data_IF_477181976759
#
_entry.id   IF_477181976759
#
_cell.length_a   1.000
_cell.length_b   1.000
_cell.length_c   1.000
_cell.angle_alpha   90.00
_cell.angle_beta   90.00
_cell.angle_gamma   90.00
#
_symmetry.space_group_name_H-M   'P 1'
#
loop_
_entity.id
_entity.type
_entity.pdbx_description
1 polymer ?
#
# COMPACT_ATOMS: atom_id res chain seq x y z
N UNK A 1 1.51 -1.91 -19.89
CA UNK A 1 1.54 -0.15 -20.32
C UNK A 1 0.22 0.94 -20.36
N UNK A 2 -0.57 0.15 -21.36
CA UNK A 2 -1.93 1.03 -21.51
C UNK A 2 -2.61 1.05 -20.28
N UNK A 3 -3.09 0.38 -19.75
CA UNK A 3 -3.70 0.30 -17.86
C UNK A 3 -3.15 1.03 -17.13
N UNK A 4 -1.66 1.47 -17.03
CA UNK A 4 -0.93 2.34 -16.52
C UNK A 4 -1.44 3.70 -16.81
N UNK A 5 -1.05 3.93 -17.93
CA UNK A 5 -1.22 5.21 -18.87
C UNK A 5 -2.69 5.92 -18.37
N UNK A 6 -4.17 4.64 -18.56
CA UNK A 6 -5.05 5.27 -18.04
C UNK A 6 -5.01 5.66 -16.55
N UNK A 7 -4.59 4.85 -15.56
CA UNK A 7 -4.44 4.99 -14.09
C UNK A 7 -3.53 6.38 -13.73
N UNK A 8 -2.95 7.10 -14.32
CA UNK A 8 -2.26 8.36 -14.31
C UNK A 8 -2.68 9.43 -14.72
N UNK A 9 -3.50 9.26 -16.24
CA UNK A 9 -4.47 10.08 -16.50
C UNK A 9 -5.44 10.36 -15.67
N UNK A 10 -6.26 9.41 -14.91
CA UNK A 10 -7.21 9.77 -13.76
C UNK A 10 -6.85 10.35 -12.75
N UNK A 11 -5.57 10.09 -12.08
CA UNK A 11 -4.83 11.07 -11.55
C UNK A 11 -4.95 12.25 -11.59
N UNK A 12 -4.24 12.78 -12.87
CA UNK A 12 -3.71 14.08 -13.62
C UNK A 12 -5.68 14.88 -13.66
N UNK A 13 -6.45 14.09 -13.93
CA UNK A 13 -7.48 14.52 -13.94
C UNK A 13 -8.23 15.28 -13.16
N UNK A 14 -8.28 14.20 -11.81
CA UNK A 14 -8.71 14.54 -10.56
C UNK A 14 -7.48 15.66 -9.80
N UNK A 15 -6.44 15.81 -9.83
CA UNK A 15 -5.39 17.05 -9.52
C UNK A 15 -6.24 18.44 -10.09
N UNK A 16 -6.45 18.13 -11.35
CA UNK A 16 -6.83 19.29 -12.26
C UNK A 16 -8.35 19.95 -11.44
N UNK A 17 -9.03 18.82 -11.94
CA UNK A 17 -10.85 19.19 -11.06
C UNK A 17 -10.32 19.94 -9.51
N UNK A 18 -9.57 18.84 -8.58
CA UNK A 18 -9.35 19.98 -7.43
C UNK A 18 -8.55 20.93 -7.30
N UNK A 19 -7.95 21.76 -8.07
CA UNK A 19 -7.03 22.49 -8.58
C UNK A 19 -8.23 23.71 -8.90
N UNK A 20 -9.31 23.25 -9.42
CA UNK A 20 -10.15 24.20 -10.24
C UNK A 20 -11.41 24.45 -9.52
N UNK A 21 -11.34 23.77 -8.19
CA UNK A 21 -12.64 23.89 -7.19
C UNK A 21 -12.56 24.57 -5.97
N UNK A 22 -12.75 25.66 -5.84
CA UNK A 22 -12.51 26.69 -5.15
C UNK A 22 -13.33 26.14 -3.90
N UNK A 23 -12.29 26.31 -2.69
CA UNK A 23 -13.16 26.13 -1.02
C UNK A 23 -13.02 27.16 0.03
N UNK A 24 -13.68 27.44 0.86
CA UNK A 24 -13.34 28.42 1.47
C UNK A 24 -12.70 28.45 2.40
N UNK A 25 -12.45 27.52 2.86
CA UNK A 25 -11.34 27.26 3.69
C UNK A 25 -9.98 26.26 3.44
N UNK A 26 -9.70 26.09 2.76
CA UNK A 26 -8.99 24.97 1.87
C UNK A 26 -7.74 25.84 1.45
N UNK A 27 -6.08 25.37 2.35
CA UNK A 27 -5.27 25.48 1.67
C UNK A 27 -5.29 26.48 0.32
N UNK A 28 -4.32 27.65 0.06
CA UNK A 28 -4.46 27.89 -1.22
C UNK A 28 -6.15 28.17 -2.07
N UNK A 29 -6.83 28.60 -0.96
CA UNK A 29 -8.36 28.02 -1.34
C UNK A 29 -9.01 27.09 -2.49
N UNK A 30 -8.31 25.23 -2.00
CA UNK A 30 -8.47 24.01 -2.95
C UNK A 30 -8.33 23.22 -1.91
N UNK A 31 -9.39 21.78 -2.51
CA UNK A 31 -8.68 21.27 -1.64
C UNK A 31 -7.58 19.83 -2.01
N UNK A 32 -7.68 19.01 -1.58
CA UNK A 32 -6.22 18.50 -1.74
C UNK A 32 -6.63 16.67 -2.06
N UNK A 33 -5.39 16.16 -2.56
CA UNK A 33 -5.94 14.93 -3.09
C UNK A 33 -5.36 13.94 -2.17
N UNK A 34 -6.03 13.40 -1.85
CA UNK A 34 -5.25 11.74 -0.16
C UNK A 34 -6.00 10.25 -1.27
N UNK A 35 -5.36 9.85 -0.92
CA UNK A 35 -4.84 7.86 -1.63
C UNK A 35 -4.84 7.28 -1.03
N UNK A 36 -5.82 6.53 0.20
CA UNK A 36 -5.50 5.61 1.51
C UNK A 36 -5.07 4.25 0.78
N UNK A 37 -4.34 3.35 1.74
CA UNK A 37 -3.02 2.26 1.42
C UNK A 37 -4.61 1.29 1.62
N UNK A 38 -5.60 1.62 2.13
CA UNK A 38 -6.84 0.40 2.07
C UNK A 38 -7.56 0.74 3.40
N UNK A 39 -8.92 0.05 3.54
CA UNK A 39 -9.70 0.18 4.83
C UNK A 39 -10.30 -0.75 4.57
N UNK A 40 -11.21 -1.30 5.69
CA UNK A 40 -12.28 -2.10 6.03
C UNK A 40 -13.54 -1.83 5.07
N UNK A 41 -13.80 -0.71 4.95
CA UNK A 41 -14.93 -0.15 3.43
C UNK A 41 -14.36 -0.52 2.13
N UNK A 42 -13.24 -1.13 1.98
CA UNK A 42 -12.69 -1.25 0.68
C UNK A 42 -13.29 -2.78 -0.02
N UNK A 43 -14.60 -2.88 -0.31
CA UNK A 43 -15.27 -3.93 -0.63
C UNK A 43 -15.90 -3.71 -2.11
N UNK A 44 -14.92 -4.88 -2.86
CA UNK A 44 -15.31 -4.73 -3.97
C UNK A 44 -14.61 -3.63 -4.68
N UNK A 45 -13.44 -3.41 -4.02
CA UNK A 45 -12.89 -2.07 -5.06
C UNK A 45 -10.72 -2.55 -4.61
N UNK A 46 -10.43 -1.41 -5.64
CA UNK A 46 -9.09 -1.78 -4.63
C UNK A 46 -8.59 -0.16 -4.16
N UNK A 47 -7.33 -0.45 -2.69
CA UNK A 47 -7.26 0.29 -2.55
C UNK A 47 -6.17 1.49 -3.28
N UNK A 48 -6.70 3.07 -3.27
CA UNK A 48 -5.98 4.18 -3.99
C UNK A 48 -5.74 3.95 -4.84
N UNK A 49 -4.53 4.15 -5.33
CA UNK A 49 -4.07 3.94 -7.38
C UNK A 49 -3.36 2.67 -6.99
N UNK A 50 -3.73 1.13 -6.36
CA UNK A 50 -3.02 0.10 -6.58
C UNK A 50 -4.06 -0.86 -7.07
N UNK A 51 -3.17 -2.37 -7.00
CA UNK A 51 -3.36 -3.53 -7.54
C UNK A 51 -4.21 -3.84 -6.52
N UNK A 52 -4.98 -4.67 -6.43
CA UNK A 52 -5.75 -5.84 -5.39
C UNK A 52 -4.41 -6.64 -4.90
N UNK A 53 -5.11 -6.58 -3.44
CA UNK A 53 -3.99 -7.71 -2.18
C UNK A 53 -4.10 -8.58 -3.00
N UNK A 54 -2.68 -9.59 -2.57
CA UNK A 54 -2.08 -10.54 -3.64
C UNK A 54 -2.01 -10.68 -4.98
N UNK A 55 -2.99 -9.99 -6.04
CA UNK A 55 -2.11 -9.86 -7.55
C UNK A 55 -1.13 -8.78 -7.92
N UNK A 56 -0.62 -8.52 -6.60
CA UNK A 56 0.52 -7.04 -6.64
C UNK A 56 1.66 -7.85 -7.18
N UNK A 57 2.69 -7.09 -8.46
CA UNK A 57 3.40 -7.63 -8.86
C UNK A 57 4.79 -7.52 -8.12
N UNK A 58 6.29 -7.93 -8.42
CA UNK A 58 7.29 -7.69 -8.10
C UNK A 58 7.91 -6.33 -7.06
N UNK A 59 8.48 -6.10 -6.13
CA UNK A 59 8.68 -5.09 -5.79
C UNK A 59 8.52 -3.60 -6.62
N UNK A 60 9.76 -4.28 -7.60
CA UNK A 60 10.09 -2.86 -8.81
C UNK A 60 9.28 -2.57 -9.77
N UNK A 61 8.77 -3.41 -10.05
CA UNK A 61 7.56 -3.20 -11.01
C UNK A 61 6.65 -2.34 -10.23
N UNK A 62 5.92 -2.57 -9.32
CA UNK A 62 5.04 -2.24 -8.46
C UNK A 62 5.40 -0.66 -8.06
N UNK A 63 6.58 -0.35 -7.48
CA UNK A 63 6.86 1.06 -6.75
C UNK A 63 7.03 2.09 -8.73
N UNK A 64 7.32 1.25 -9.55
CA UNK A 64 7.39 2.11 -10.79
C UNK A 64 6.49 2.17 -11.16
N UNK A 65 5.28 1.31 -11.30
CA UNK A 65 3.44 1.64 -11.40
C UNK A 65 3.34 2.67 -10.81
N UNK A 66 3.65 2.62 -9.66
CA UNK A 66 2.36 3.84 -8.17
C UNK A 66 3.44 4.93 -8.33
N UNK A 67 4.59 4.82 -8.03
CA UNK A 67 5.51 6.33 -8.04
C UNK A 67 5.16 7.43 -8.63
N UNK A 68 4.61 7.25 -9.98
CA UNK A 68 4.19 8.84 -11.29
C UNK A 68 2.68 9.27 -10.14
N UNK A 69 1.82 8.38 -9.49
CA UNK A 69 1.02 9.08 -8.77
C UNK A 69 1.21 10.10 -7.68
N UNK A 70 2.29 9.87 -6.95
CA UNK A 70 2.61 10.86 -6.12
C UNK A 70 2.77 12.16 -6.17
N UNK A 71 2.82 12.88 -7.95
CA UNK A 71 2.93 13.60 -8.41
C UNK A 71 1.66 14.73 -8.05
N UNK A 72 0.65 14.28 -7.53
CA UNK A 72 -0.63 14.44 -7.68
C UNK A 72 -1.23 14.47 -6.35
N UNK A 73 -0.99 13.51 -5.58
CA UNK A 73 -1.50 13.33 -4.42
C UNK A 73 -0.96 13.68 -2.58
N UNK A 74 -0.97 15.35 -2.82
CA UNK A 74 0.04 16.24 -2.13
C UNK A 74 -0.34 15.98 -0.12
N UNK A 75 -1.77 15.34 -0.15
CA UNK A 75 -2.07 14.55 1.04
C UNK A 75 -1.81 13.64 1.68
N UNK A 76 -1.08 13.49 1.16
CA UNK A 76 -0.66 11.44 1.41
C UNK A 76 -1.36 10.56 0.37
N UNK A 77 -0.28 9.66 0.09
CA UNK A 77 -0.77 8.91 -0.69
C UNK A 77 1.27 7.54 -0.44
N UNK A 78 0.61 6.33 0.05
CA UNK A 78 1.89 5.55 -0.06
C UNK A 78 1.82 4.31 -0.53
N UNK A 79 2.72 2.79 -0.13
CA UNK A 79 2.09 1.67 -0.53
C UNK A 79 2.83 0.71 0.41
N UNK A 80 2.17 -0.35 0.24
CA UNK A 80 2.53 -1.21 1.34
C UNK A 80 3.36 -2.61 0.86
N UNK A 81 4.67 -2.73 1.26
CA UNK A 81 5.64 -3.73 0.38
C UNK A 81 5.62 -4.75 1.15
N UNK A 82 5.33 -6.29 1.26
CA UNK A 82 5.65 -7.06 1.56
C UNK A 82 6.22 -8.20 1.10
N UNK A 83 8.18 -7.86 1.73
CA UNK A 83 9.27 -8.49 1.59
C UNK A 83 9.49 -9.65 2.26
N UNK A 84 9.91 -10.27 1.29
CA UNK A 84 10.49 -11.99 1.80
C UNK A 84 11.91 -11.62 3.36
N UNK A 85 11.84 -12.78 3.94
CA UNK A 85 12.68 -13.00 5.10
C UNK A 85 14.09 -12.31 4.46
N UNK A 86 14.35 -13.26 2.98
CA UNK A 86 15.67 -13.40 2.82
C UNK A 86 16.15 -12.05 2.63
N UNK A 87 15.75 -10.65 2.64
CA UNK A 87 16.12 -9.31 2.69
C UNK A 87 16.41 -9.09 4.18
N UNK A 88 17.11 -9.41 5.21
CA UNK A 88 17.45 -9.47 6.46
C UNK A 88 18.92 -10.23 6.40
N UNK A 89 19.61 -10.72 5.30
CA UNK A 89 20.73 -11.02 5.16
C UNK A 89 21.37 -10.08 3.90
N UNK A 90 20.47 -9.46 2.84
CA UNK A 90 20.93 -8.43 2.12
C UNK A 90 20.25 -6.90 2.15
N UNK A 91 20.30 -6.33 3.34
CA UNK A 91 20.17 -5.06 3.31
C UNK A 91 20.25 -4.01 2.70
N UNK A 92 20.90 -4.20 1.94
CA UNK A 92 22.01 -2.99 1.01
C UNK A 92 20.40 -3.12 -0.19
N UNK A 93 20.21 -4.34 -0.59
CA UNK A 93 19.09 -4.22 -0.96
C UNK A 93 18.41 -3.44 -1.06
N UNK A 94 17.52 -3.20 0.24
CA UNK A 94 16.74 -2.29 0.81
C UNK A 94 16.59 -1.25 0.34
N UNK A 95 18.25 -0.62 0.74
CA UNK A 95 18.56 0.65 0.96
C UNK A 95 18.27 1.58 -0.83
N UNK A 96 18.85 -0.08 -1.52
CA UNK A 96 18.96 0.58 -3.04
C UNK A 96 17.29 0.52 -3.62
N UNK A 97 16.38 0.19 -2.87
CA UNK A 97 15.10 -0.32 -3.05
C UNK A 97 14.21 1.41 -2.79
N UNK A 98 14.38 1.46 -2.24
CA UNK A 98 14.62 3.32 -1.09
C UNK A 98 15.20 4.60 -2.03
N UNK A 99 16.21 4.19 -2.05
CA UNK A 99 16.94 5.22 -3.10
C UNK A 99 15.78 5.21 -4.23
N UNK A 100 16.00 3.94 -4.96
CA UNK A 100 15.26 3.82 -6.16
C UNK A 100 13.83 4.45 -6.14
N UNK A 101 13.30 4.04 -5.17
CA UNK A 101 11.50 4.46 -4.90
C UNK A 101 11.72 6.18 -4.84
N UNK A 102 12.67 7.16 -4.26
CA UNK A 102 12.44 8.12 -3.94
C UNK A 102 13.03 9.08 -5.44
N UNK A 103 14.23 8.28 -5.89
CA UNK A 103 14.26 9.07 -7.33
C UNK A 103 13.52 8.57 -8.14
N UNK A 104 12.51 7.77 -7.70
CA UNK A 104 11.47 7.43 -9.25
C UNK A 104 9.95 8.69 -8.65
N UNK A 105 10.47 9.78 -7.39
CA UNK A 105 9.50 10.47 -7.32
C UNK A 105 8.48 10.04 -5.87
N UNK A 106 8.55 9.21 -5.39
CA UNK A 106 7.67 8.33 -4.37
C UNK A 106 8.40 9.60 -3.30
N UNK A 107 7.40 9.46 -2.43
CA UNK A 107 7.35 10.52 -1.06
C UNK A 107 7.72 9.82 0.35
N UNK A 108 7.20 8.38 0.11
CA UNK A 108 6.77 7.58 1.25
C UNK A 108 6.10 6.36 0.44
N UNK A 109 6.60 4.91 0.80
CA UNK A 109 5.99 3.78 1.15
C UNK A 109 6.69 2.73 2.45
N UNK A 110 5.92 2.36 2.85
CA UNK A 110 6.12 1.05 3.97
C UNK A 110 6.88 -0.17 3.43
N UNK A 111 7.93 -0.81 3.86
CA UNK A 111 8.10 -2.33 3.73
C UNK A 111 7.84 -3.06 4.89
N UNK A 112 7.05 -4.11 4.81
CA UNK A 112 7.12 -5.17 6.03
C UNK A 112 8.66 -6.68 5.55
N UNK A 113 8.44 -7.13 6.60
CA UNK A 113 9.22 -8.28 6.59
C UNK A 113 7.96 -9.48 6.69
N UNK A 114 7.93 -10.52 5.91
CA UNK A 114 7.18 -12.05 6.12
C UNK A 114 7.55 -12.27 7.31
N UNK A 115 6.55 -13.20 7.77
CA UNK A 115 7.02 -14.45 8.71
C UNK A 115 6.76 -13.19 10.41
N UNK A 116 6.40 -11.97 10.35
CA UNK A 116 6.50 -11.56 11.93
C UNK A 116 4.83 -11.22 12.40
N UNK A 117 4.01 -11.61 13.68
CA UNK A 117 2.57 -11.08 14.11
C UNK A 117 2.21 -10.23 13.37
N UNK A 118 2.96 -8.85 13.26
CA UNK A 118 2.49 -7.89 13.06
C UNK A 118 1.88 -7.34 11.02
N UNK A 119 0.79 -7.54 10.75
CA UNK A 119 0.37 -6.89 9.52
C UNK A 119 0.35 -5.24 9.52
N UNK A 120 0.26 -4.78 8.46
CA UNK A 120 0.67 -3.68 7.81
C UNK A 120 -1.09 -3.43 7.74
N UNK A 121 -1.72 -1.99 8.17
CA UNK A 121 -2.57 -1.35 7.42
C UNK A 121 -2.37 -0.45 7.13
N UNK A 122 -3.38 0.46 6.66
CA UNK A 122 -3.23 1.89 6.32
C UNK A 122 -2.89 3.13 7.78
N UNK A 123 -1.59 3.42 8.14
CA UNK A 123 -1.04 3.94 9.35
C UNK A 123 -0.88 3.55 10.27
N UNK A 124 -1.02 2.18 10.53
CA UNK A 124 -0.99 1.14 11.34
C UNK A 124 -1.06 0.04 11.71
N UNK A 125 0.14 -0.33 12.98
CA UNK A 125 -0.37 -2.15 12.48
C UNK A 125 -1.59 -3.12 13.30
N UNK A 126 -1.57 -4.40 13.03
CA UNK A 126 -2.00 -5.32 13.96
C UNK A 126 -1.84 -6.69 14.19
N UNK A 127 -1.76 -6.93 15.58
CA UNK A 127 -0.85 -8.07 15.79
C UNK A 127 -2.16 -9.76 15.43
N UNK A 128 -1.34 -10.53 14.27
CA UNK A 128 -2.56 -11.77 14.25
C UNK A 128 -2.99 -12.23 15.29
N UNK A 129 -2.15 -12.50 16.06
CA UNK A 129 -2.27 -12.85 17.74
C UNK A 129 -3.17 -12.08 18.18
N UNK A 130 -3.44 -10.92 18.54
CA UNK A 130 -4.84 -10.07 18.31
C UNK A 130 -5.97 -10.26 18.10
N UNK A 131 -5.84 -10.59 16.43
CA UNK A 131 -7.35 -10.29 15.95
C UNK A 131 -7.59 -12.17 15.93
N UNK A 132 -6.80 -12.67 16.05
CA UNK A 132 -7.24 -14.04 16.93
C UNK A 132 -8.18 -14.39 17.87
N UNK A 133 -7.13 -13.16 18.94
CA UNK A 133 -8.32 -13.80 20.22
C UNK A 133 -9.20 -12.53 20.25
N UNK A 134 -9.22 -11.74 19.66
CA UNK A 134 -10.28 -10.70 19.05
C UNK A 134 -11.93 -11.92 19.14
N UNK A 135 -11.19 -12.25 17.56
CA UNK A 135 -12.21 -13.30 16.64
C UNK A 135 -12.77 -14.50 18.07
N UNK A 136 -12.95 -14.85 19.23
CA UNK A 136 -12.38 -15.99 20.09
C UNK A 136 -13.53 -15.06 21.26
N UNK A 137 -12.94 -14.07 21.20
CA UNK A 137 -13.08 -13.33 22.98
C UNK A 137 -14.24 -11.75 22.69
N UNK A 138 -13.66 -10.90 21.84
CA UNK A 138 -14.31 -10.15 21.32
C UNK A 138 -13.41 -8.93 22.34
N UNK A 139 -13.57 -7.44 21.74
CA UNK A 139 -13.28 -6.62 22.86
C UNK A 139 -14.07 -5.62 22.88
N UNK A 140 -13.90 -4.85 24.03
CA UNK A 140 -14.64 -3.44 24.40
C UNK A 140 -13.71 -1.67 24.52
N UNK A 141 -12.58 -2.49 24.62
CA UNK A 141 -11.72 -1.10 24.75
C UNK A 141 -10.34 -1.24 23.89
N UNK A 142 -10.74 -2.10 23.11
CA UNK A 142 -9.25 -2.01 21.76
C UNK A 142 -9.81 -1.82 20.63
N UNK A 143 -8.77 -1.00 19.61
CA UNK A 143 -9.32 -0.73 17.97
C UNK A 143 -8.57 -2.27 17.60
N UNK A 144 -8.66 -3.35 18.06
CA UNK A 144 -7.95 -4.18 17.11
C UNK A 144 -9.29 -4.39 15.91
N UNK A 145 -10.64 -4.47 16.66
CA UNK A 145 -12.00 -4.74 15.59
C UNK A 145 -11.40 -3.96 14.39
N UNK A 146 -11.17 -2.98 14.29
CA UNK A 146 -10.79 -2.33 12.94
C UNK A 146 -9.54 -2.89 12.18
N UNK A 147 -8.74 -3.52 12.31
CA UNK A 147 -7.56 -4.16 11.80
C UNK A 147 -8.56 -5.64 11.50
N UNK A 148 -9.55 -6.50 12.61
CA UNK A 148 -10.26 -7.45 12.06
C UNK A 148 -11.00 -7.30 10.97
N UNK A 149 -11.86 -5.98 11.18
CA UNK A 149 -13.00 -5.58 10.02
C UNK A 149 -12.15 -5.89 8.45
N UNK A 150 -11.14 -5.06 8.40
CA UNK A 150 -10.46 -4.82 7.30
C UNK A 150 -9.67 -6.69 7.02
N UNK A 151 -9.31 -6.87 7.74
CA UNK A 151 -9.15 -8.27 7.71
C UNK A 151 -10.16 -9.80 6.67
N UNK A 152 -11.17 -9.42 7.30
CA UNK A 152 -12.53 -10.05 6.87
C UNK A 152 -13.32 -9.69 5.69
N UNK A 153 -13.48 -8.27 5.66
CA UNK A 153 -13.52 -7.86 4.11
C UNK A 153 -12.78 -7.30 3.16
N UNK A 154 -11.87 -7.25 3.18
CA UNK A 154 -10.98 -7.06 2.31
C UNK A 154 -9.87 -8.45 2.38
N UNK A 155 -8.98 -8.29 1.34
CA UNK A 155 -7.95 -9.39 0.88
C UNK A 155 -6.44 -8.84 1.66
N UNK A 156 -6.41 -8.03 2.59
CA UNK A 156 -5.51 -7.52 3.28
C UNK A 156 -4.81 -8.67 3.80
N UNK A 157 -4.55 -9.62 4.14
CA UNK A 157 -3.87 -10.81 4.52
C UNK A 157 -2.90 -11.41 3.39
N UNK A 158 -3.63 -11.33 2.37
CA UNK A 158 -3.17 -12.06 0.91
C UNK A 158 -2.13 -11.35 0.68
N UNK A 159 -1.35 -10.43 0.79
CA UNK A 159 -0.16 -9.99 0.52
C UNK A 159 0.80 -10.62 0.35
N UNK A 160 1.27 -10.90 -1.01
CA UNK A 160 2.69 -12.33 -0.74
C UNK A 160 3.97 -11.59 -0.44
N UNK A 161 4.76 -12.27 0.31
CA UNK A 161 6.07 -11.68 0.61
C UNK A 161 6.77 -11.76 -1.00
N UNK A 162 7.73 -11.15 -1.31
CA UNK A 162 7.99 -10.22 -2.69
C UNK A 162 9.62 -10.74 -2.07
N UNK A 163 10.37 -11.10 -3.29
CA UNK A 163 11.68 -10.89 -3.69
C UNK A 163 12.37 -9.59 -4.50
N UNK A 164 13.07 -8.95 -4.26
CA UNK A 164 13.40 -7.66 -5.16
C UNK A 164 14.36 -7.98 -5.96
N UNK A 165 15.35 -9.46 -5.83
CA UNK A 165 16.30 -10.01 -6.88
C UNK A 165 14.99 -10.63 -8.03
N UNK A 166 15.89 -10.21 -9.10
CA UNK A 166 15.38 -11.16 -9.87
C UNK A 166 16.24 -12.64 -10.54
N UNK A 167 16.79 -13.09 -9.70
CA UNK A 167 17.22 -14.48 -9.24
C UNK A 167 16.23 -14.82 -8.81
N UNK A 168 15.10 -15.44 -9.94
CA UNK A 168 14.22 -16.48 -10.19
C UNK A 168 13.65 -17.06 -9.28
N UNK A 169 12.53 -16.38 -9.02
CA UNK A 169 11.51 -17.81 -8.23
C UNK A 169 11.92 -18.95 -8.38
N UNK A 170 11.69 -19.59 -7.31
CA UNK A 170 12.40 -20.86 -7.41
C UNK A 170 10.70 -21.73 -7.40
N UNK A 171 10.57 -21.61 -9.04
CA UNK A 171 9.32 -22.79 -9.58
C UNK A 171 9.26 -23.77 -8.68
N UNK A 172 8.55 -24.11 -7.36
CA UNK A 172 7.57 -25.53 -7.36
C UNK A 172 6.56 -25.22 -8.19
N UNK A 173 6.63 -26.23 -9.06
CA UNK A 173 5.58 -26.99 -10.10
C UNK A 173 5.16 -28.07 -9.23
N UNK A 174 4.17 -28.34 -8.27
CA UNK A 174 3.92 -29.73 -7.94
C UNK A 174 2.77 -30.34 -9.29
#
# INVERSE_FOLDING_TARGET
AAANEVGYRISAQLAEFVANTPVKYGWQKRAMLHAQSGISSDIGTTPGARLPYGDEPDPITHLQTVAPHHAYYYSGISDILTLDETIKRNPQALVQLCLGAFKAGMREFTANVSGNDLVRVTGYMVRLSDLEKYRAEGSRTNTTWLGEEAARNTRILERQPRVISHEQQMRFSQ
#
